data_IF_450917761719
#
_entry.id   IF_450917761719
#
_cell.length_a   1.000
_cell.length_b   1.000
_cell.length_c   1.000
_cell.angle_alpha   90.00
_cell.angle_beta   90.00
_cell.angle_gamma   90.00
#
_symmetry.space_group_name_H-M   'P 1'
#
loop_
_entity.id
_entity.type
_entity.pdbx_description
1 polymer ?
#
# COMPACT_ATOMS: atom_id res chain seq x y z
N UNK A 1 -4.56 65.40 -20.11
CA UNK A 1 -3.71 64.12 -19.74
C UNK A 1 -4.51 63.10 -19.34
N UNK A 2 -6.04 62.63 -19.36
CA UNK A 2 -6.37 61.58 -18.99
C UNK A 2 -6.29 60.14 -20.03
N UNK A 3 -5.82 60.10 -20.78
CA UNK A 3 -5.96 59.47 -21.50
C UNK A 3 -4.86 58.11 -21.63
N UNK A 4 -3.60 58.81 -20.94
CA UNK A 4 -2.50 57.88 -20.52
C UNK A 4 -2.84 57.21 -19.17
N UNK A 5 -3.42 57.52 -18.61
CA UNK A 5 -3.74 56.50 -16.96
C UNK A 5 -5.07 55.42 -17.16
N UNK A 6 -5.82 55.89 -17.94
CA UNK A 6 -6.62 54.71 -18.38
C UNK A 6 -5.76 53.51 -18.88
N UNK A 7 -5.44 53.27 -20.12
CA UNK A 7 -4.24 52.48 -20.57
C UNK A 7 -3.02 51.90 -19.46
N UNK A 8 -2.78 52.81 -18.58
CA UNK A 8 -2.31 51.77 -17.64
C UNK A 8 -3.13 51.22 -16.82
N UNK A 9 -3.97 51.55 -16.40
CA UNK A 9 -4.99 50.41 -15.52
C UNK A 9 -5.47 49.34 -15.95
N UNK A 10 -5.42 49.56 -17.19
CA UNK A 10 -6.00 48.21 -17.91
C UNK A 10 -4.97 47.03 -18.50
N UNK A 11 -3.58 47.35 -18.57
CA UNK A 11 -2.57 46.98 -18.41
C UNK A 11 -2.27 46.06 -17.83
N UNK A 12 -2.46 46.81 -16.54
CA UNK A 12 -2.39 46.32 -14.68
C UNK A 12 -3.36 45.45 -14.51
N UNK A 13 -4.11 45.42 -14.50
CA UNK A 13 -5.08 44.40 -14.82
C UNK A 13 -5.20 43.08 -15.31
N UNK A 14 -4.41 42.96 -16.66
CA UNK A 14 -4.34 42.41 -17.49
C UNK A 14 -3.41 40.73 -17.07
N UNK A 15 -2.34 41.94 -16.48
CA UNK A 15 -1.23 41.26 -15.84
C UNK A 15 -1.33 40.52 -14.67
N UNK A 16 -2.36 40.94 -13.72
CA UNK A 16 -3.11 40.54 -12.51
C UNK A 16 -3.47 39.19 -12.58
N UNK A 17 -4.22 39.33 -13.52
CA UNK A 17 -5.50 38.04 -13.94
C UNK A 17 -4.62 37.12 -14.45
N UNK A 18 -3.51 37.02 -15.46
CA UNK A 18 -2.48 36.06 -15.83
C UNK A 18 -1.83 35.44 -14.85
N UNK A 19 -1.46 35.93 -13.58
CA UNK A 19 -0.79 35.60 -12.23
C UNK A 19 -1.64 34.73 -11.54
N UNK A 20 -2.58 34.86 -11.17
CA UNK A 20 -3.51 33.89 -10.88
C UNK A 20 -3.85 32.59 -11.18
N UNK A 21 -3.52 32.84 -13.08
CA UNK A 21 -4.04 31.24 -13.78
C UNK A 21 -2.56 30.58 -13.70
N UNK A 22 -1.55 31.11 -12.69
CA UNK A 22 0.22 30.04 -12.76
C UNK A 22 -0.06 29.25 -10.88
N UNK A 23 -1.03 29.79 -10.51
CA UNK A 23 -1.39 28.91 -8.85
C UNK A 23 -2.00 27.79 -8.73
N UNK A 24 -2.34 27.18 -9.71
CA UNK A 24 -3.17 25.79 -10.05
C UNK A 24 -2.20 24.50 -10.65
N UNK A 25 -0.90 24.96 -10.37
CA UNK A 25 -0.27 23.41 -10.69
C UNK A 25 1.04 23.26 -9.47
N UNK A 26 1.07 22.92 -8.31
CA UNK A 26 2.18 21.96 -7.95
C UNK A 26 1.39 21.30 -7.56
N UNK A 27 1.14 19.97 -8.23
CA UNK A 27 1.87 18.60 -7.73
C UNK A 27 2.36 18.45 -6.39
N UNK A 28 1.31 17.76 -5.41
CA UNK A 28 2.27 17.73 -3.83
C UNK A 28 2.89 16.49 -4.49
N UNK A 29 4.43 17.34 -4.79
CA UNK A 29 5.27 16.13 -4.73
C UNK A 29 5.47 15.45 -3.22
N UNK A 30 4.43 14.21 -3.18
CA UNK A 30 4.66 13.85 -1.59
C UNK A 30 6.67 13.34 -1.48
N UNK A 31 6.94 14.10 -0.56
CA UNK A 31 8.02 13.51 0.20
C UNK A 31 8.47 12.36 0.32
N UNK A 32 8.99 12.10 -0.65
CA UNK A 32 9.85 10.72 -0.38
C UNK A 32 10.62 11.10 1.25
N UNK A 33 10.02 11.10 2.09
CA UNK A 33 10.87 11.02 3.32
C UNK A 33 12.10 10.20 3.00
N UNK A 34 13.57 11.24 2.93
CA UNK A 34 14.67 10.47 2.98
C UNK A 34 14.69 9.11 3.64
N UNK A 35 15.00 8.21 3.59
CA UNK A 35 14.97 7.39 4.79
C UNK A 35 15.97 7.24 6.04
N UNK A 36 16.07 8.11 6.62
CA UNK A 36 16.34 7.92 7.88
C UNK A 36 17.03 6.15 7.95
N UNK A 37 18.09 6.08 7.73
CA UNK A 37 18.84 4.76 8.46
C UNK A 37 18.49 5.13 9.63
N UNK A 38 17.40 4.49 10.12
CA UNK A 38 17.10 4.00 11.48
C UNK A 38 17.04 2.56 11.28
N UNK A 39 17.24 1.95 12.02
CA UNK A 39 17.48 0.41 11.78
C UNK A 39 15.51 0.24 12.17
N UNK A 40 14.85 -0.10 10.75
CA UNK A 40 13.81 -0.40 11.09
C UNK A 40 13.57 -1.79 11.33
N UNK A 41 13.95 -1.99 12.02
CA UNK A 41 12.78 -3.73 12.80
C UNK A 41 11.62 -3.49 12.02
N UNK A 42 11.27 -3.97 10.72
CA UNK A 42 10.44 -3.58 10.84
C UNK A 42 9.67 -5.58 11.07
N UNK A 43 9.13 -5.30 12.38
CA UNK A 43 8.62 -6.63 12.59
C UNK A 43 7.44 -7.32 11.94
N UNK A 44 7.59 -8.91 11.72
CA UNK A 44 7.11 -9.75 10.47
C UNK A 44 5.25 -9.15 11.01
N UNK A 45 4.68 -8.97 10.15
CA UNK A 45 3.00 -9.06 10.79
C UNK A 45 2.09 -9.00 9.33
N UNK A 46 0.81 -9.28 9.78
CA UNK A 46 -0.16 -9.24 8.41
C UNK A 46 -1.31 -8.32 9.02
N UNK A 47 -1.75 -7.86 7.76
CA UNK A 47 -3.10 -6.61 8.30
C UNK A 47 -3.99 -6.58 6.94
N UNK A 48 -5.24 -7.48 7.24
CA UNK A 48 -6.19 -7.24 5.96
C UNK A 48 -7.59 -6.46 7.41
N UNK A 49 -8.16 -7.84 7.92
CA UNK A 49 -9.15 -7.52 8.79
C UNK A 49 -9.00 -7.08 9.85
N UNK A 50 -7.56 -7.61 10.27
CA UNK A 50 -6.95 -7.36 11.76
C UNK A 50 -5.80 -7.72 11.86
N UNK A 51 -4.73 -7.25 12.83
CA UNK A 51 -3.86 -7.06 12.86
C UNK A 51 -2.99 -8.53 13.54
N UNK A 52 -2.10 -8.89 12.93
CA UNK A 52 -1.41 -10.60 13.01
C UNK A 52 -0.09 -10.17 13.08
N UNK A 53 0.22 -10.29 14.85
CA UNK A 53 2.22 -10.10 14.74
C UNK A 53 2.59 -11.83 14.05
N UNK A 54 3.69 -11.87 13.44
CA UNK A 54 3.28 -13.44 13.05
C UNK A 54 4.94 -13.86 14.33
N UNK A 55 5.43 -13.44 14.65
CA UNK A 55 6.82 -13.37 15.28
C UNK A 55 6.76 -13.58 16.67
N UNK A 56 4.94 -13.64 17.29
CA UNK A 56 4.95 -13.46 18.57
C UNK A 56 3.89 -14.62 18.80
N UNK A 57 4.14 -14.62 20.26
CA UNK A 57 3.20 -16.02 20.93
C UNK A 57 1.65 -15.51 20.84
N UNK A 58 0.59 -15.79 19.70
CA UNK A 58 -0.94 -15.41 19.77
C UNK A 58 -1.61 -16.19 18.75
N UNK A 59 -1.25 -17.31 19.04
CA UNK A 59 -1.62 -18.76 18.15
C UNK A 59 -1.79 -18.73 16.99
N UNK A 60 -1.53 -17.74 16.28
CA UNK A 60 -1.02 -17.53 14.59
C UNK A 60 0.01 -18.01 14.21
N UNK A 61 0.00 -18.58 12.91
CA UNK A 61 0.95 -19.68 12.23
C UNK A 61 1.29 -19.09 11.03
N UNK A 62 2.75 -19.29 10.40
CA UNK A 62 2.54 -18.43 8.79
C UNK A 62 3.14 -19.34 7.93
N UNK A 63 2.92 -19.99 6.96
CA UNK A 63 3.44 -20.84 6.19
C UNK A 63 3.74 -20.13 4.80
N UNK A 64 5.01 -19.90 4.46
CA UNK A 64 5.55 -19.17 3.37
C UNK A 64 5.81 -20.17 1.88
N UNK A 65 5.31 -19.83 0.75
CA UNK A 65 5.79 -20.64 -0.28
C UNK A 65 6.36 -19.56 -1.49
N UNK A 66 6.77 -19.88 -2.77
CA UNK A 66 7.17 -18.38 -3.82
C UNK A 66 5.88 -18.10 -3.92
N UNK A 67 4.79 -18.44 -4.15
CA UNK A 67 3.42 -17.87 -4.46
C UNK A 67 2.26 -18.22 -3.58
N UNK A 68 2.57 -18.34 -2.88
CA UNK A 68 1.24 -18.74 -1.43
C UNK A 68 1.84 -18.24 0.07
N UNK A 69 1.36 -17.63 0.53
CA UNK A 69 1.05 -17.64 2.09
C UNK A 69 0.16 -17.94 2.55
N UNK A 70 -0.27 -18.78 3.50
CA UNK A 70 -1.17 -18.68 4.82
C UNK A 70 -0.88 -18.93 6.36
N UNK A 71 -1.78 -17.95 7.04
CA UNK A 71 -1.52 -17.69 7.89
C UNK A 71 -2.75 -18.34 8.82
N UNK A 72 -2.59 -18.83 9.71
CA UNK A 72 -3.58 -19.74 10.96
C UNK A 72 -3.59 -19.18 11.78
N UNK A 73 -4.75 -19.83 12.15
CA UNK A 73 -4.97 -19.76 13.66
C UNK A 73 -5.90 -21.05 13.98
N UNK A 74 -5.46 -22.23 14.49
CA UNK A 74 -5.93 -23.54 14.37
C UNK A 74 -7.25 -23.45 15.95
N UNK A 75 -6.91 -22.60 16.86
CA UNK A 75 -7.72 -22.24 17.91
C UNK A 75 -9.07 -22.15 17.26
N UNK A 76 -8.90 -20.96 16.83
CA UNK A 76 -10.65 -20.09 16.09
C UNK A 76 -10.57 -20.80 15.10
N UNK A 77 -9.62 -21.61 14.40
CA UNK A 77 -10.49 -22.53 12.69
C UNK A 77 -10.59 -21.29 11.95
N UNK A 78 -9.37 -20.42 11.73
CA UNK A 78 -9.12 -19.29 11.07
C UNK A 78 -8.26 -19.41 10.06
N UNK A 79 -8.03 -19.13 8.77
CA UNK A 79 -6.97 -18.84 7.59
C UNK A 79 -7.66 -18.12 6.72
N UNK A 80 -6.09 -16.97 6.48
CA UNK A 80 -5.73 -16.39 5.84
C UNK A 80 -5.07 -16.77 4.75
N UNK A 81 -5.44 -17.07 3.43
CA UNK A 81 -4.57 -17.62 2.38
C UNK A 81 -4.59 -16.75 1.60
N UNK A 82 -3.22 -16.13 1.35
CA UNK A 82 -3.16 -15.45 -0.09
C UNK A 82 -2.22 -16.10 -1.15
N UNK A 83 -2.83 -15.99 -2.21
CA UNK A 83 -1.89 -16.45 -3.51
C UNK A 83 -1.92 -15.84 -4.68
N UNK A 84 -0.65 -16.04 -5.62
CA UNK A 84 -0.83 -15.19 -6.77
C UNK A 84 0.19 -16.15 -7.70
N UNK A 85 0.48 -15.38 -8.63
CA UNK A 85 1.73 -15.43 -9.68
C UNK A 85 2.52 -14.71 -9.93
N UNK A 86 3.78 -15.19 -10.40
CA UNK A 86 4.98 -14.57 -10.67
C UNK A 86 6.16 -14.41 -8.93
N UNK A 87 5.96 -14.98 -8.40
CA UNK A 87 6.49 -15.65 -7.10
C UNK A 87 6.79 -14.33 -6.33
N UNK A 88 8.09 -14.36 -5.08
CA UNK A 88 8.43 -13.31 -4.52
C UNK A 88 9.36 -12.35 -4.99
N UNK A 89 9.59 -12.20 -6.39
CA UNK A 89 10.37 -11.49 -7.14
C UNK A 89 9.85 -9.97 -6.97
N UNK A 90 10.35 -8.65 -6.77
CA UNK A 90 10.20 -7.82 -6.12
C UNK A 90 9.21 -7.20 -7.91
N UNK A 91 8.17 -6.06 -7.44
CA UNK A 91 7.20 -5.96 -8.50
C UNK A 91 5.62 -6.60 -8.15
N UNK A 92 4.59 -6.10 -9.22
CA UNK A 92 2.96 -6.19 -8.96
C UNK A 92 3.45 -7.67 -9.53
N UNK A 93 2.43 -8.45 -8.92
CA UNK A 93 2.13 -10.26 -8.91
C UNK A 93 0.35 -9.88 -9.89
N UNK A 94 0.45 -11.11 -10.91
CA UNK A 94 -0.82 -10.69 -11.28
C UNK A 94 -1.58 -12.31 -10.79
N UNK A 95 -3.03 -12.61 -10.63
CA UNK A 95 -3.77 -13.38 -10.39
C UNK A 95 -4.16 -13.67 -9.03
N UNK A 96 -3.45 -12.33 -7.81
CA UNK A 96 -3.73 -12.06 -6.37
C UNK A 96 -5.16 -12.33 -5.97
N UNK A 97 -5.23 -13.29 -4.83
CA UNK A 97 -6.51 -13.73 -4.40
C UNK A 97 -6.20 -13.66 -3.07
N UNK A 98 -6.85 -13.14 -2.36
CA UNK A 98 -6.85 -13.07 -0.42
C UNK A 98 -8.18 -14.36 0.01
N UNK A 99 -7.71 -15.63 0.34
CA UNK A 99 -9.09 -16.27 0.54
C UNK A 99 -9.14 -16.23 2.33
N UNK A 100 -10.18 -15.58 2.74
CA UNK A 100 -10.87 -15.68 4.39
C UNK A 100 -11.75 -17.11 4.75
N UNK A 101 -10.98 -17.90 5.06
CA UNK A 101 -11.35 -19.17 5.53
C UNK A 101 -11.48 -19.21 7.41
N UNK A 102 -13.05 -19.59 7.20
CA UNK A 102 -13.18 -19.75 9.00
C UNK A 102 -14.12 -21.18 9.11
N UNK A 103 -13.80 -22.10 10.12
CA UNK A 103 -14.81 -23.44 10.23
C UNK A 103 -16.00 -23.23 10.28
N UNK A 104 -16.95 -23.74 9.28
CA UNK A 104 -18.13 -24.07 9.58
C UNK A 104 -18.72 -22.91 8.74
N UNK A 105 -17.84 -21.94 8.35
CA UNK A 105 -18.22 -20.86 7.60
C UNK A 105 -18.37 -20.96 5.95
N UNK A 106 -18.98 -20.32 5.02
CA UNK A 106 -18.26 -20.12 3.19
C UNK A 106 -16.87 -19.33 3.44
N UNK A 107 -16.51 -19.70 2.56
CA UNK A 107 -15.30 -19.20 2.72
C UNK A 107 -14.90 -17.93 1.38
N UNK A 108 -14.57 -17.01 2.65
CA UNK A 108 -14.67 -15.59 1.61
C UNK A 108 -13.59 -15.01 0.67
N UNK A 109 -14.04 -14.90 -0.79
CA UNK A 109 -13.06 -14.62 -1.90
C UNK A 109 -12.41 -13.09 -1.60
N UNK A 110 -11.53 -12.39 -1.70
CA UNK A 110 -11.40 -10.85 -2.33
C UNK A 110 -10.15 -10.93 -3.49
N UNK A 111 -10.56 -11.03 -4.67
CA UNK A 111 -9.60 -10.65 -5.62
C UNK A 111 -8.83 -9.18 -5.60
N UNK A 112 -7.78 -9.62 -5.42
CA UNK A 112 -6.69 -8.19 -5.11
C UNK A 112 -6.30 -7.53 -6.31
N UNK A 113 -7.16 -5.96 -6.61
CA UNK A 113 -6.37 -5.46 -7.67
C UNK A 113 -5.07 -4.80 -7.71
N UNK A 114 -4.43 -5.04 -6.53
CA UNK A 114 -2.90 -4.90 -6.51
C UNK A 114 -2.56 -5.92 -5.42
N UNK A 115 -1.52 -6.73 -5.85
CA UNK A 115 -0.19 -7.14 -4.65
C UNK A 115 0.96 -7.05 -5.31
N UNK A 116 1.46 -6.30 -4.53
CA UNK A 116 2.76 -5.56 -4.99
C UNK A 116 4.47 -6.03 -3.81
N UNK A 117 5.31 -6.86 -4.78
CA UNK A 117 5.83 -7.51 -3.56
C UNK A 117 7.08 -6.29 -3.61
N UNK A 118 7.74 -6.04 -2.24
CA UNK A 118 8.71 -5.34 -2.39
C UNK A 118 10.28 -5.93 -1.48
N UNK A 119 11.13 -5.31 -2.05
CA UNK A 119 12.82 -5.83 -1.33
C UNK A 119 12.67 -4.86 -0.39
N UNK A 120 12.50 -5.15 0.92
CA UNK A 120 12.68 -3.80 1.98
C UNK A 120 13.91 -3.71 2.30
N UNK A 121 15.36 -4.71 1.79
CA UNK A 121 16.68 -4.75 2.66
C UNK A 121 16.76 -5.56 3.62
N UNK A 122 17.36 -5.71 4.83
CA UNK A 122 17.03 -6.20 5.70
C UNK A 122 16.78 -7.87 5.78
N UNK A 123 17.41 -8.52 4.83
CA UNK A 123 16.41 -10.09 4.63
C UNK A 123 14.52 -10.25 4.89
N UNK A 124 14.15 -8.87 4.73
CA UNK A 124 12.44 -9.21 4.76
C UNK A 124 11.94 -9.07 3.28
N UNK A 125 10.72 -9.56 2.95
CA UNK A 125 10.03 -8.80 2.02
C UNK A 125 8.55 -7.97 2.50
N UNK A 126 8.31 -7.12 2.01
CA UNK A 126 7.09 -6.64 2.11
C UNK A 126 5.87 -6.64 1.14
N UNK A 127 4.56 -7.37 1.28
CA UNK A 127 3.95 -7.40 0.01
C UNK A 127 2.71 -6.11 0.26
N UNK A 128 2.13 -5.34 -0.65
CA UNK A 128 1.10 -4.28 -0.13
C UNK A 128 -0.07 -5.36 -0.84
N UNK A 129 -1.01 -5.18 -0.17
CA UNK A 129 -2.23 -5.86 -0.83
C UNK A 129 -3.73 -4.79 -1.31
N UNK A 130 -4.61 -4.79 -2.02
CA UNK A 130 -5.47 -3.63 -1.86
C UNK A 130 -6.12 -4.69 -2.90
N UNK A 131 -8.02 -4.53 -2.94
CA UNK A 131 -8.50 -5.34 -3.00
C UNK A 131 -10.05 -5.25 -2.52
N UNK A 132 -11.19 -5.65 -2.81
CA UNK A 132 -12.55 -5.76 -2.14
C UNK A 132 -12.66 -4.38 -1.11
N UNK A 133 -11.98 -3.34 -2.04
CA UNK A 133 -12.41 -1.82 -0.84
C UNK A 133 -11.36 -1.48 -0.08
N UNK A 134 -10.40 -2.05 0.33
CA UNK A 134 -9.52 -2.14 1.17
C UNK A 134 -7.65 -2.26 0.62
N UNK A 135 -7.23 -1.98 2.23
CA UNK A 135 -5.74 -2.15 1.64
C UNK A 135 -5.05 -2.65 3.10
N UNK A 136 -3.81 -4.14 2.51
CA UNK A 136 -3.18 -4.61 3.49
C UNK A 136 -2.28 -4.79 3.20
N UNK A 137 -1.66 -5.82 4.28
CA UNK A 137 0.36 -5.53 4.47
C UNK A 137 0.70 -6.81 4.79
N UNK A 138 1.56 -7.57 4.45
CA UNK A 138 1.65 -8.91 4.91
C UNK A 138 3.77 -8.55 5.00
N UNK A 139 4.32 -8.21 5.98
CA UNK A 139 5.62 -8.66 6.28
C UNK A 139 6.56 -9.70 6.57
N UNK A 140 7.17 -10.53 5.86
CA UNK A 140 7.55 -11.72 5.56
C UNK A 140 9.63 -11.75 6.34
N UNK A 141 10.32 -12.44 7.00
CA UNK A 141 11.55 -12.65 6.63
C UNK A 141 11.77 -13.72 5.81
N UNK A 142 12.86 -13.07 4.63
CA UNK A 142 12.94 -13.91 3.44
C UNK A 142 13.62 -15.25 4.06
#
# INVERSE_FOLDING_TARGET
MITGQLNMLWRTMTAMLLLCAFTTSCSKEEILSEGTDTDININPHFIWDITIELEQPNNWSVTVFSEKVAITNIVEGKQYLLTWKGGLSTGKKSDAILKTIVRGEQTKTADLDILEVKDSGNNTYELFLRGGGRKGELVLTK
#
